data_IF_472234902525
#
_entry.id   IF_472234902525
#
_cell.length_a   1.000
_cell.length_b   1.000
_cell.length_c   1.000
_cell.angle_alpha   90.00
_cell.angle_beta   90.00
_cell.angle_gamma   90.00
#
_symmetry.space_group_name_H-M   'P 1'
#
loop_
_entity.id
_entity.type
_entity.pdbx_description
1 polymer ?
#
# COMPACT_ATOMS: atom_id res chain seq x y z
N UNK A 1 -30.89 -13.70 12.72
CA UNK A 1 -29.03 -13.89 12.58
C UNK A 1 -28.96 -12.99 11.05
N UNK A 2 -28.59 -11.39 11.18
CA UNK A 2 -29.25 -10.74 10.03
C UNK A 2 -28.07 -11.26 8.69
N UNK A 3 -27.93 -11.24 7.48
CA UNK A 3 -27.43 -11.89 6.52
C UNK A 3 -26.12 -10.82 5.98
N UNK A 4 -25.56 -10.32 6.72
CA UNK A 4 -24.52 -9.21 6.25
C UNK A 4 -23.80 -9.45 4.75
N UNK A 5 -23.96 -10.68 4.46
CA UNK A 5 -23.61 -11.33 3.04
C UNK A 5 -24.49 -11.04 2.23
N UNK A 6 -25.93 -10.26 2.17
CA UNK A 6 -26.88 -9.87 1.04
C UNK A 6 -27.38 -8.49 1.03
N UNK A 7 -26.43 -7.60 1.81
CA UNK A 7 -25.80 -6.56 1.48
C UNK A 7 -25.97 -5.81 0.04
N UNK A 8 -26.71 -4.77 -0.24
CA UNK A 8 -26.33 -4.44 -1.99
C UNK A 8 -24.81 -3.86 -2.14
N UNK A 9 -24.25 -4.27 -2.92
CA UNK A 9 -23.06 -3.84 -3.29
C UNK A 9 -22.99 -1.72 -3.43
N UNK A 10 -23.78 -1.38 -3.40
CA UNK A 10 -23.54 0.10 -2.77
C UNK A 10 -23.07 0.19 -1.78
N UNK A 11 -23.83 -0.60 -0.52
CA UNK A 11 -23.64 -0.12 0.61
C UNK A 11 -22.58 -0.77 0.87
N UNK A 12 -21.61 -1.75 0.12
CA UNK A 12 -20.52 -2.80 0.45
C UNK A 12 -19.83 -1.67 0.13
N UNK A 13 -19.65 -0.94 -1.04
CA UNK A 13 -18.54 -0.01 -1.52
C UNK A 13 -19.09 1.41 -0.66
N UNK A 14 -20.01 1.57 -0.09
CA UNK A 14 -19.74 3.16 1.10
C UNK A 14 -19.33 2.99 1.95
N UNK A 15 -19.45 1.06 2.57
CA UNK A 15 -18.50 1.09 3.55
C UNK A 15 -16.87 1.00 3.54
N UNK A 16 -16.61 0.77 2.31
CA UNK A 16 -15.13 0.80 2.03
C UNK A 16 -14.51 2.55 2.28
N UNK A 17 -15.32 3.22 2.24
CA UNK A 17 -14.91 4.50 2.17
C UNK A 17 -14.43 4.85 3.62
N UNK A 18 -15.22 4.30 4.11
CA UNK A 18 -14.87 4.65 6.00
C UNK A 18 -14.01 3.58 6.55
N UNK A 19 -13.23 2.84 5.26
CA UNK A 19 -11.98 1.96 6.07
C UNK A 19 -10.69 2.47 5.91
N UNK A 20 -10.10 2.31 7.20
CA UNK A 20 -8.41 3.00 6.76
C UNK A 20 -8.07 1.18 5.80
N UNK A 21 -6.43 1.40 5.44
CA UNK A 21 -6.63 0.58 4.39
C UNK A 21 -6.06 -0.73 5.15
N UNK A 22 -5.62 -1.32 6.49
CA UNK A 22 -5.96 -2.42 7.07
C UNK A 22 -7.35 -3.28 6.97
N UNK A 23 -8.41 -2.55 7.21
CA UNK A 23 -9.28 -2.89 7.49
C UNK A 23 -9.84 -3.20 5.64
N UNK A 24 -9.85 -2.31 4.79
CA UNK A 24 -10.49 -2.55 3.88
C UNK A 24 -9.66 -4.17 3.07
N UNK A 25 -8.04 -4.19 3.37
CA UNK A 25 -7.83 -5.51 2.71
C UNK A 25 -8.22 -6.71 3.70
N UNK A 26 -9.06 -6.45 4.64
CA UNK A 26 -9.77 -7.41 5.59
C UNK A 26 -10.96 -7.42 5.16
N UNK A 27 -11.80 -6.46 4.61
CA UNK A 27 -13.16 -6.32 4.19
C UNK A 27 -12.98 -7.02 2.78
N UNK A 28 -11.72 -7.53 2.10
CA UNK A 28 -11.48 -8.36 0.53
C UNK A 28 -11.60 -10.01 1.05
N UNK A 29 -11.06 -9.56 2.30
CA UNK A 29 -10.92 -10.86 2.86
C UNK A 29 -12.26 -12.08 2.76
N UNK A 30 -13.44 -11.35 3.25
CA UNK A 30 -14.54 -12.30 3.91
C UNK A 30 -15.04 -12.91 2.86
N UNK A 31 -15.26 -12.45 1.77
CA UNK A 31 -15.98 -13.40 0.75
C UNK A 31 -15.47 -12.92 -0.79
N UNK A 32 -15.80 -13.65 -1.71
CA UNK A 32 -15.64 -13.25 -3.07
C UNK A 32 -16.38 -11.99 -3.33
N UNK A 33 -17.76 -11.81 -3.12
CA UNK A 33 -18.20 -10.39 -3.28
C UNK A 33 -17.92 -9.31 -2.62
N UNK A 34 -17.59 -9.42 -1.73
CA UNK A 34 -16.94 -8.11 -0.74
C UNK A 34 -15.09 -8.22 -1.49
N UNK A 35 -14.56 -8.88 -1.71
CA UNK A 35 -12.99 -8.81 -2.69
C UNK A 35 -13.22 -7.92 -4.04
N UNK A 36 -13.99 -8.34 -4.65
CA UNK A 36 -14.75 -7.55 -5.45
C UNK A 36 -14.83 -6.23 -5.71
N UNK A 37 -15.71 -5.86 -4.58
CA UNK A 37 -16.13 -4.49 -4.30
C UNK A 37 -14.65 -3.96 -3.27
N UNK A 38 -13.97 -4.46 -2.87
CA UNK A 38 -12.55 -3.69 -2.52
C UNK A 38 -11.53 -3.34 -3.31
N UNK A 39 -12.23 -3.89 -4.45
CA UNK A 39 -11.27 -4.08 -5.70
C UNK A 39 -11.83 -2.46 -6.70
N UNK A 40 -12.36 -2.31 -6.53
CA UNK A 40 -13.00 -1.33 -7.12
C UNK A 40 -12.43 0.04 -6.88
N UNK A 41 -11.81 0.38 -5.49
CA UNK A 41 -11.48 1.45 -4.90
C UNK A 41 -12.19 2.73 -5.48
N UNK A 42 -13.12 2.85 -5.49
CA UNK A 42 -13.78 4.04 -5.64
C UNK A 42 -14.11 5.38 -4.93
N UNK A 43 -13.52 4.75 -3.66
CA UNK A 43 -13.41 6.13 -2.30
C UNK A 43 -12.09 6.15 -2.40
N UNK A 44 -11.64 7.15 -2.15
CA UNK A 44 -10.09 7.34 -1.44
C UNK A 44 -10.50 6.64 0.10
N UNK A 45 -10.04 5.83 0.71
CA UNK A 45 -9.49 5.15 2.37
C UNK A 45 -9.74 6.03 3.00
N UNK A 46 -10.23 6.22 4.15
CA UNK A 46 -10.64 6.64 5.30
C UNK A 46 -9.10 7.08 6.02
N UNK A 47 -8.80 8.81 6.45
CA UNK A 47 -7.77 9.31 6.76
C UNK A 47 -7.20 8.24 7.70
N UNK A 48 -5.80 8.11 7.68
CA UNK A 48 -5.01 7.57 8.72
C UNK A 48 -3.70 7.72 8.62
N UNK A 49 -3.29 7.40 10.98
CA UNK A 49 -1.85 8.05 10.42
C UNK A 49 -0.68 7.00 9.51
N UNK A 50 0.42 8.09 8.94
CA UNK A 50 0.86 7.15 8.36
C UNK A 50 1.93 5.91 8.90
N UNK A 51 2.14 4.90 7.96
CA UNK A 51 3.02 3.53 8.33
C UNK A 51 4.36 3.87 8.30
N UNK A 52 5.27 3.51 8.99
CA UNK A 52 6.59 3.25 8.90
C UNK A 52 7.25 2.04 8.64
N UNK A 53 8.19 2.58 7.51
CA UNK A 53 8.71 1.55 6.77
C UNK A 53 9.81 1.71 7.40
N UNK A 54 10.31 0.05 7.76
CA UNK A 54 11.37 -0.42 8.49
C UNK A 54 12.08 -0.89 7.18
N UNK A 55 13.16 -1.30 8.35
CA UNK A 55 14.60 -2.20 7.12
C UNK A 55 14.37 -3.28 6.61
N UNK A 56 14.89 -3.71 5.42
CA UNK A 56 14.93 -4.90 4.63
C UNK A 56 14.89 -6.02 5.73
N UNK A 57 14.45 -6.97 5.68
CA UNK A 57 14.33 -8.23 5.98
C UNK A 57 15.22 -8.85 5.29
N UNK A 58 16.62 -9.19 4.99
CA UNK A 58 17.58 -9.85 3.94
C UNK A 58 17.22 -10.85 3.58
N UNK A 59 16.63 -12.02 4.04
CA UNK A 59 16.27 -13.15 4.02
C UNK A 59 14.65 -13.64 2.78
N UNK A 60 13.84 -12.67 3.87
CA UNK A 60 12.46 -12.71 3.52
C UNK A 60 12.18 -12.07 1.99
N UNK A 61 12.44 -11.24 1.19
CA UNK A 61 12.37 -10.24 0.61
C UNK A 61 10.91 -9.48 0.93
N UNK A 62 10.60 -9.75 2.37
CA UNK A 62 9.32 -8.48 3.02
C UNK A 62 10.07 -7.30 3.67
N UNK A 63 9.07 -6.34 3.36
CA UNK A 63 9.31 -5.20 4.13
C UNK A 63 8.03 -4.61 5.27
N UNK A 64 9.16 -4.83 6.29
CA UNK A 64 8.30 -4.51 7.54
C UNK A 64 8.10 -3.19 7.70
N UNK A 65 6.58 -3.08 8.32
CA UNK A 65 5.94 -1.58 8.28
C UNK A 65 5.03 -2.20 10.12
N UNK A 66 5.41 -0.54 10.55
CA UNK A 66 5.16 -0.24 11.74
C UNK A 66 3.38 0.60 11.50
N UNK A 67 2.26 0.12 11.70
CA UNK A 67 0.75 1.10 11.82
C UNK A 67 0.80 1.01 13.15
N UNK A 68 1.03 3.07 13.47
CA UNK A 68 0.46 4.07 14.49
C UNK A 68 -0.63 3.28 14.90
N UNK A 69 -1.41 3.47 14.14
CA UNK A 69 -3.14 2.98 14.78
C UNK A 69 -3.47 1.81 15.04
N UNK A 70 -2.76 0.90 15.29
CA UNK A 70 -2.90 -0.48 15.65
C UNK A 70 -1.80 -0.84 16.66
N UNK A 71 -0.64 -0.09 16.62
CA UNK A 71 0.92 -0.64 17.22
C UNK A 71 0.95 -1.65 17.12
N UNK A 72 1.34 -2.19 15.80
CA UNK A 72 1.42 -3.49 14.85
C UNK A 72 2.25 -3.54 14.27
N UNK A 73 2.84 -4.62 13.55
CA UNK A 73 3.91 -5.04 12.78
C UNK A 73 3.63 -5.79 11.66
N UNK A 74 3.48 -5.18 10.66
CA UNK A 74 3.21 -5.83 9.74
C UNK A 74 4.36 -6.16 8.16
N UNK A 75 4.47 -7.91 7.98
CA UNK A 75 5.25 -7.98 7.37
C UNK A 75 4.71 -8.12 5.73
N UNK A 76 4.96 -7.35 4.89
CA UNK A 76 4.19 -7.43 3.54
C UNK A 76 5.23 -7.65 2.33
N UNK A 77 5.43 -8.51 1.65
CA UNK A 77 6.05 -9.20 0.41
C UNK A 77 5.81 -7.92 -0.64
N UNK A 78 6.84 -7.32 -0.88
CA UNK A 78 7.20 -6.40 -2.30
C UNK A 78 8.82 -6.96 -2.78
N UNK A 79 8.12 -7.82 -3.65
CA UNK A 79 9.45 -8.22 -4.67
C UNK A 79 10.55 -6.67 -5.57
N UNK A 80 9.50 -5.86 -5.60
CA UNK A 80 9.57 -5.09 -6.67
C UNK A 80 10.42 -3.91 -5.61
N UNK A 81 10.70 -4.18 -4.21
CA UNK A 81 11.70 -3.18 -3.38
C UNK A 81 13.34 -3.64 -2.94
N UNK A 82 12.65 -5.31 -3.43
CA UNK A 82 14.01 -6.16 -3.44
C UNK A 82 15.54 -5.28 -3.86
N UNK A 83 16.33 -4.65 -2.84
CA UNK A 83 17.65 -4.26 -2.82
C UNK A 83 17.68 -3.20 -3.40
N UNK A 84 16.22 -2.19 -3.09
CA UNK A 84 16.31 -1.04 -3.49
C UNK A 84 16.42 -0.16 -1.57
N UNK A 85 17.05 0.74 -1.62
CA UNK A 85 16.74 2.21 -0.70
C UNK A 85 15.74 2.58 -0.68
N UNK A 86 15.01 3.13 0.47
CA UNK A 86 13.74 3.63 0.56
C UNK A 86 14.26 5.45 0.80
N UNK A 87 14.48 6.27 -0.17
CA UNK A 87 14.52 7.53 -0.33
C UNK A 87 13.28 8.51 0.03
N UNK A 88 12.54 8.03 -0.05
CA UNK A 88 11.55 9.04 0.47
C UNK A 88 10.01 8.34 0.03
N UNK A 89 8.88 8.91 0.84
CA UNK A 89 7.40 8.61 0.80
C UNK A 89 6.63 9.72 0.38
N UNK A 90 5.26 9.85 -0.20
CA UNK A 90 4.10 10.42 0.34
C UNK A 90 2.90 9.81 -0.38
N UNK A 91 1.75 10.06 0.80
CA UNK A 91 0.30 9.41 0.16
C UNK A 91 0.49 7.94 -0.16
N UNK A 92 1.63 7.30 0.67
CA UNK A 92 1.31 5.50 0.10
C UNK A 92 2.32 5.25 -1.30
N UNK A 93 2.74 6.68 -2.07
CA UNK A 93 4.18 6.06 -2.42
C UNK A 93 5.24 5.91 -1.54
N UNK A 94 6.66 5.26 -1.82
CA UNK A 94 7.44 4.78 -2.06
C UNK A 94 8.58 5.43 -3.47
N UNK A 95 8.96 6.16 -2.99
CA UNK A 95 10.72 6.36 -3.81
C UNK A 95 11.53 5.54 -3.10
N UNK A 96 12.39 4.60 -4.04
CA UNK A 96 13.26 3.21 -3.85
C UNK A 96 14.25 3.55 -5.31
N UNK A 97 15.53 3.23 -4.57
CA UNK A 97 16.27 3.02 -5.36
C UNK A 97 17.40 2.39 -5.11
N UNK A 98 18.42 1.58 -6.59
CA UNK A 98 18.97 0.23 -6.42
C UNK A 98 20.03 1.12 -6.24
N UNK A 99 21.59 -0.32 -6.52
CA UNK A 99 22.67 0.06 -6.45
C UNK A 99 23.46 0.39 -7.28
N UNK A 100 22.67 0.80 -8.44
CA UNK A 100 22.73 1.43 -9.77
C UNK A 100 22.05 2.63 -10.05
N UNK A 101 21.81 3.18 -9.10
CA UNK A 101 20.89 4.38 -8.97
C UNK A 101 19.50 4.81 -9.95
N UNK A 102 19.18 3.07 -10.11
CA UNK A 102 17.69 3.30 -11.13
C UNK A 102 16.24 3.35 -9.90
N UNK A 103 16.02 4.42 -10.13
CA UNK A 103 14.50 4.80 -9.39
C UNK A 103 13.55 3.96 -9.87
N UNK A 104 12.72 4.00 -8.69
CA UNK A 104 11.00 3.05 -8.62
C UNK A 104 10.33 4.35 -7.74
N UNK A 105 9.28 4.49 -8.42
CA UNK A 105 7.88 4.24 -7.53
C UNK A 105 7.17 3.62 -7.52
N UNK A 106 6.81 3.33 -6.52
CA UNK A 106 5.85 1.99 -5.56
C UNK A 106 4.91 1.97 -4.72
N UNK A 107 3.80 2.18 -4.78
CA UNK A 107 2.51 2.13 -3.77
C UNK A 107 2.62 0.75 -3.37
N UNK A 108 2.55 1.21 -2.37
CA UNK A 108 3.12 -0.54 -0.97
C UNK A 108 1.57 -1.27 -1.06
N UNK A 109 0.68 0.19 -1.19
CA UNK A 109 -1.23 -0.56 -1.00
C UNK A 109 -1.59 -0.99 -2.08
N UNK A 110 -1.66 -0.46 -3.19
CA UNK A 110 -2.28 -0.53 -4.90
C UNK A 110 -1.40 -1.61 -5.24
N UNK A 111 0.07 -1.71 -4.75
CA UNK A 111 1.00 -2.45 -6.14
C UNK A 111 1.20 -1.65 -7.33
N UNK A 112 0.59 -0.26 -7.38
CA UNK A 112 1.09 -0.12 -8.89
C UNK A 112 2.72 0.43 -8.52
N UNK A 113 3.40 0.37 -9.49
CA UNK A 113 4.63 0.03 -10.03
C UNK A 113 4.92 1.02 -10.84
N UNK A 114 6.19 2.04 -10.73
CA UNK A 114 6.64 2.92 -11.98
C UNK A 114 7.90 2.74 -12.15
N UNK A 115 9.13 2.63 -13.42
CA UNK A 115 10.68 2.70 -13.16
C UNK A 115 10.43 4.09 -13.54
N UNK A 116 11.23 4.81 -13.11
CA UNK A 116 12.10 6.26 -13.63
C UNK A 116 12.89 6.63 -14.24
N UNK A 117 12.64 7.10 -15.35
CA UNK A 117 13.74 7.28 -16.51
C UNK A 117 15.01 7.61 -15.83
N UNK A 118 15.76 6.36 -16.30
CA UNK A 118 17.43 7.19 -16.11
C UNK A 118 17.85 8.17 -16.93
N UNK A 119 17.94 9.66 -16.33
CA UNK A 119 18.39 10.67 -16.89
C UNK A 119 18.63 11.99 -15.97
N UNK A 120 19.64 11.90 -15.33
CA UNK A 120 20.23 13.83 -14.70
C UNK A 120 19.58 14.95 -13.87
N UNK A 121 18.43 14.28 -14.01
CA UNK A 121 17.30 14.85 -13.72
C UNK A 121 16.98 15.12 -12.01
N UNK A 122 17.44 14.02 -10.92
CA UNK A 122 16.91 13.54 -9.95
C UNK A 122 16.94 14.64 -8.82
N UNK A 123 18.31 15.42 -8.95
CA UNK A 123 18.18 16.79 -8.20
C UNK A 123 17.24 17.94 -8.69
N UNK A 124 16.29 18.02 -9.62
CA UNK A 124 15.52 18.67 -9.91
C UNK A 124 14.16 18.87 -9.17
N UNK A 125 13.94 17.20 -9.02
CA UNK A 125 12.49 17.13 -8.94
C UNK A 125 11.70 17.49 -7.30
N UNK A 126 13.13 17.74 -6.30
CA UNK A 126 12.66 18.27 -5.06
C UNK A 126 13.05 19.16 -4.66
N UNK A 127 12.75 20.58 -5.59
CA UNK A 127 13.61 22.02 -5.08
C UNK A 127 12.22 22.97 -5.48
#
# INVERSE_FOLDING_TARGET
>A
MAAWANLTNDVLEYITSFLIFPDHCRFGAVCKNWRSISKLRRYPPAPQLPWLVLGEEKETRKRKFYSLSEAKHYSIEIPELHGHYICGSSHGWLFAVDIKITGILINSFTREFFELPLSHLFVKMWM
#
